data_IF_817268217882
#
_entry.id   IF_817268217882
#
_cell.length_a   1.000
_cell.length_b   1.000
_cell.length_c   1.000
_cell.angle_alpha   90.00
_cell.angle_beta   90.00
_cell.angle_gamma   90.00
#
_symmetry.space_group_name_H-M   'P 1'
#
loop_
_entity.id
_entity.type
_entity.pdbx_description
1 polymer ?
#
# COMPACT_ATOMS: atom_id res chain seq x y z
N UNK A 1 -15.94 29.27 27.82
CA UNK A 1 -15.03 28.75 29.22
C UNK A 1 -14.07 27.90 27.83
N UNK A 2 -14.40 26.85 26.77
CA UNK A 2 -14.00 26.04 26.07
C UNK A 2 -12.95 26.50 25.31
N UNK A 3 -13.17 27.46 24.59
CA UNK A 3 -12.70 27.85 22.97
C UNK A 3 -11.47 28.53 23.35
N UNK A 4 -11.07 29.50 24.53
CA UNK A 4 -9.49 29.73 24.91
C UNK A 4 -8.41 28.82 24.89
N UNK A 5 -9.18 27.25 25.55
CA UNK A 5 -8.14 26.34 25.86
C UNK A 5 -7.65 25.52 24.50
N UNK A 6 -8.69 25.79 23.85
CA UNK A 6 -8.19 25.27 22.63
C UNK A 6 -7.18 26.08 21.84
N UNK A 7 -7.99 26.91 21.76
CA UNK A 7 -6.54 28.17 20.92
C UNK A 7 -5.34 28.36 21.88
N UNK A 8 -4.73 28.23 22.96
CA UNK A 8 -4.00 28.10 23.95
C UNK A 8 -3.30 26.98 23.64
N UNK A 9 -3.89 25.68 23.22
CA UNK A 9 -3.25 24.20 23.41
C UNK A 9 -2.50 24.08 22.18
N UNK A 10 -3.19 25.13 20.72
CA UNK A 10 -2.36 25.41 19.57
C UNK A 10 -1.99 26.31 19.03
N UNK A 11 -1.41 27.19 20.25
CA UNK A 11 -0.70 28.51 19.45
C UNK A 11 0.70 28.44 21.05
N UNK A 12 0.56 28.39 22.32
CA UNK A 12 1.45 28.35 23.28
C UNK A 12 2.16 26.90 23.32
N UNK A 13 3.87 27.01 23.38
CA UNK A 13 4.85 26.11 23.64
C UNK A 13 5.73 26.34 22.72
N UNK A 14 6.98 25.81 22.36
CA UNK A 14 7.58 25.49 21.02
C UNK A 14 7.48 25.31 20.10
N UNK A 15 8.14 26.10 19.15
CA UNK A 15 7.86 26.20 17.52
C UNK A 15 7.49 24.45 17.07
N UNK A 16 8.56 23.91 17.77
CA UNK A 16 8.10 22.52 17.21
C UNK A 16 7.12 21.40 17.47
N UNK A 17 6.56 21.91 18.78
CA UNK A 17 5.47 21.41 19.55
C UNK A 17 3.83 21.86 18.89
N UNK A 18 4.06 23.11 18.35
CA UNK A 18 2.93 23.80 17.88
C UNK A 18 2.92 23.31 16.62
N UNK A 19 4.24 22.96 15.65
CA UNK A 19 3.86 22.47 14.34
C UNK A 19 3.12 20.85 14.27
N UNK A 20 4.13 19.95 15.22
CA UNK A 20 3.72 18.77 15.77
C UNK A 20 1.82 18.42 15.81
N UNK A 21 1.83 19.53 16.89
CA UNK A 21 0.25 19.29 17.15
C UNK A 21 -0.64 19.81 15.88
N UNK A 22 -0.47 20.62 15.01
CA UNK A 22 -1.32 21.33 14.45
C UNK A 22 -1.30 20.11 12.68
N UNK A 23 -0.32 19.68 12.68
CA UNK A 23 0.01 18.04 11.83
C UNK A 23 -0.96 16.82 12.24
N UNK A 24 -0.79 16.50 13.38
CA UNK A 24 -1.62 15.20 14.08
C UNK A 24 -2.75 16.03 14.03
N UNK A 25 -3.48 16.99 13.85
CA UNK A 25 -5.14 17.31 13.68
C UNK A 25 -5.02 17.43 12.23
N UNK A 26 -4.54 18.17 11.72
CA UNK A 26 -4.54 17.78 9.75
C UNK A 26 -4.37 16.53 9.25
N UNK A 27 -3.76 15.80 9.92
CA UNK A 27 -3.56 14.44 9.33
C UNK A 27 -4.52 13.60 9.92
N UNK A 28 -5.48 13.78 11.44
CA UNK A 28 -6.47 13.00 12.17
C UNK A 28 -7.74 13.55 10.71
N UNK A 29 -7.79 14.65 10.53
CA UNK A 29 -8.78 15.14 9.58
C UNK A 29 -8.68 14.54 8.46
N UNK A 30 -7.71 14.70 7.51
CA UNK A 30 -7.39 14.36 6.28
C UNK A 30 -7.88 12.69 6.18
N UNK A 31 -7.48 11.86 7.20
CA UNK A 31 -7.79 9.98 7.46
C UNK A 31 -9.03 10.05 8.08
N UNK A 32 -9.74 10.74 8.93
CA UNK A 32 -11.65 10.83 8.88
C UNK A 32 -12.35 11.16 7.70
N UNK A 33 -11.73 12.12 6.47
CA UNK A 33 -12.14 12.35 5.32
C UNK A 33 -12.35 11.26 4.27
N UNK A 34 -10.79 10.42 4.33
CA UNK A 34 -10.46 9.72 3.56
C UNK A 34 -11.34 8.22 3.71
N UNK A 35 -11.66 7.97 5.06
CA UNK A 35 -12.44 7.01 5.55
C UNK A 35 -14.10 7.28 5.17
N UNK A 36 -14.16 8.46 5.36
CA UNK A 36 -15.67 8.79 4.93
C UNK A 36 -15.58 8.39 3.39
N UNK A 37 -14.99 9.50 2.47
CA UNK A 37 -15.06 8.60 1.59
C UNK A 37 -15.41 7.20 0.65
N UNK A 38 -14.06 6.42 1.45
CA UNK A 38 -14.16 5.30 1.05
C UNK A 38 -15.21 4.22 1.70
N UNK A 39 -16.16 4.72 3.20
CA UNK A 39 -17.23 4.16 3.24
C UNK A 39 -18.53 4.61 2.00
N UNK A 40 -18.33 5.99 1.61
CA UNK A 40 -19.05 6.30 0.87
C UNK A 40 -19.15 5.78 -0.68
N UNK A 41 -18.04 4.83 -1.28
CA UNK A 41 -17.91 4.31 -2.12
C UNK A 41 -18.69 3.12 -2.25
N UNK A 42 -19.01 2.36 -0.99
CA UNK A 42 -19.87 1.09 -1.00
C UNK A 42 -21.15 1.03 -1.40
N UNK A 43 -21.79 2.34 -0.65
CA UNK A 43 -23.30 2.05 -1.62
C UNK A 43 -23.28 2.37 -2.73
N UNK A 44 -22.52 3.48 -3.45
CA UNK A 44 -22.46 4.08 -4.49
C UNK A 44 -21.80 2.89 -5.73
N UNK A 45 -20.98 2.30 -5.72
CA UNK A 45 -20.80 0.93 -6.01
C UNK A 45 -21.52 -0.79 -6.04
N UNK A 46 -21.87 -0.51 -4.71
CA UNK A 46 -22.68 -1.44 -4.83
C UNK A 46 -24.19 -1.33 -5.62
N UNK A 47 -24.35 -0.48 -5.90
CA UNK A 47 -25.41 -0.16 -6.96
C UNK A 47 -25.32 -0.29 -8.20
N UNK A 48 -23.97 -0.52 -8.78
CA UNK A 48 -23.39 -0.39 -10.42
C UNK A 48 -23.19 -1.53 -10.34
N UNK A 49 -22.94 -2.41 -9.59
CA UNK A 49 -21.72 -3.91 -9.96
C UNK A 49 -22.48 -4.89 -9.10
N UNK A 50 -23.62 -4.55 -8.64
CA UNK A 50 -24.25 -5.90 -7.74
C UNK A 50 -23.75 -5.81 -6.57
N UNK A 51 -24.16 -6.45 -5.40
CA UNK A 51 -23.91 -7.14 -3.69
C UNK A 51 -23.19 -8.53 -4.26
N UNK A 52 -23.32 -9.76 -4.93
CA UNK A 52 -22.08 -10.62 -5.58
C UNK A 52 -21.02 -9.94 -5.89
N UNK A 53 -20.82 -9.54 -7.01
CA UNK A 53 -19.47 -8.93 -7.65
C UNK A 53 -18.87 -8.08 -6.19
N UNK A 54 -19.31 -7.02 -6.34
CA UNK A 54 -18.60 -6.71 -5.23
C UNK A 54 -17.97 -7.18 -3.70
N UNK A 55 -18.98 -7.93 -3.28
CA UNK A 55 -18.28 -8.71 -2.14
C UNK A 55 -17.02 -10.11 -2.76
N UNK A 56 -16.99 -10.33 -3.94
CA UNK A 56 -15.77 -10.95 -4.71
C UNK A 56 -14.60 -9.73 -4.65
N UNK A 57 -15.15 -8.57 -5.19
CA UNK A 57 -13.69 -7.66 -4.83
C UNK A 57 -13.14 -7.46 -3.87
N UNK A 58 -13.95 -7.46 -2.73
CA UNK A 58 -13.60 -6.83 -1.34
C UNK A 58 -12.79 -7.91 -0.97
N UNK A 59 -13.22 -9.39 -1.43
CA UNK A 59 -12.76 -10.42 -0.89
C UNK A 59 -11.00 -10.44 -1.43
N UNK A 60 -10.56 -10.52 -2.77
CA UNK A 60 -9.46 -10.61 -3.36
C UNK A 60 -9.13 -9.15 -3.34
N UNK A 61 -9.47 -8.33 -2.79
CA UNK A 61 -8.77 -6.90 -2.56
C UNK A 61 -8.18 -7.24 -0.82
N UNK A 62 -9.24 -7.88 0.30
CA UNK A 62 -8.47 -7.86 1.23
C UNK A 62 -7.01 -9.13 1.04
N UNK A 63 -7.43 -10.22 -0.01
CA UNK A 63 -6.34 -11.19 0.33
C UNK A 63 -4.85 -10.19 -0.37
N UNK A 64 -5.15 -9.42 -1.31
CA UNK A 64 -3.65 -9.10 -1.54
C UNK A 64 -3.34 -7.71 -0.78
N UNK A 65 -4.24 -7.16 0.16
CA UNK A 65 -3.81 -6.19 1.54
C UNK A 65 -3.47 -6.78 2.20
N UNK A 66 -3.29 -8.19 2.33
CA UNK A 66 -2.94 -8.69 3.43
C UNK A 66 -1.10 -9.19 2.72
N UNK A 67 -1.04 -9.31 1.97
CA UNK A 67 0.44 -9.44 1.00
C UNK A 67 1.41 -8.36 0.88
N UNK A 68 0.46 -7.18 1.45
CA UNK A 68 1.21 -5.84 1.25
C UNK A 68 1.86 -5.64 2.35
N UNK A 69 2.33 -6.45 3.80
CA UNK A 69 2.49 -6.79 4.68
C UNK A 69 3.94 -7.13 4.25
N UNK A 70 4.19 -8.33 3.18
CA UNK A 70 5.25 -9.30 3.21
C UNK A 70 6.32 -8.71 2.64
N UNK A 71 6.78 -7.41 2.48
CA UNK A 71 7.79 -6.42 2.11
C UNK A 71 9.09 -6.79 3.39
N UNK A 72 8.93 -7.90 3.94
CA UNK A 72 10.15 -8.18 5.06
C UNK A 72 10.91 -7.30 5.76
N UNK A 73 10.56 -5.97 5.46
CA UNK A 73 11.33 -5.05 6.00
C UNK A 73 12.39 -4.79 5.19
N UNK A 74 12.60 -4.89 3.63
CA UNK A 74 13.90 -4.96 2.82
C UNK A 74 13.56 -3.24 2.69
N UNK A 75 12.18 -2.74 2.73
CA UNK A 75 12.15 -1.30 2.37
C UNK A 75 12.21 -0.56 3.18
N UNK A 76 12.00 -0.84 4.85
CA UNK A 76 12.61 -0.46 5.80
C UNK A 76 14.02 -0.16 5.93
N UNK A 77 14.55 -0.96 5.83
CA UNK A 77 16.21 -1.36 5.71
C UNK A 77 16.69 -0.38 5.02
N UNK A 78 16.39 -0.40 3.66
CA UNK A 78 16.68 0.44 2.69
C UNK A 78 16.74 1.87 2.86
N UNK A 79 14.98 2.16 3.52
CA UNK A 79 15.18 3.72 3.74
C UNK A 79 16.40 4.15 5.26
N UNK A 80 16.61 3.41 6.24
CA UNK A 80 17.45 3.60 6.93
C UNK A 80 18.89 3.64 6.15
N UNK A 81 19.06 2.38 5.81
CA UNK A 81 20.55 2.63 5.32
C UNK A 81 20.98 3.50 4.22
N UNK A 82 19.94 3.97 3.47
CA UNK A 82 20.05 4.88 2.56
C UNK A 82 20.46 6.58 3.18
N UNK A 83 19.31 6.80 4.25
CA UNK A 83 19.43 7.93 4.80
C UNK A 83 20.95 8.05 5.27
N UNK A 84 21.31 7.09 6.06
CA UNK A 84 22.55 6.96 6.53
C UNK A 84 23.44 7.35 5.85
N UNK A 85 23.82 6.50 4.93
CA UNK A 85 24.68 6.56 3.70
C UNK A 85 24.94 8.25 3.35
N UNK A 86 23.59 8.99 2.89
CA UNK A 86 23.89 10.37 2.25
C UNK A 86 24.05 11.11 3.59
N UNK A 87 23.83 10.85 4.69
CA UNK A 87 24.31 11.29 6.00
C UNK A 87 25.65 12.36 5.97
N UNK A 88 26.64 10.78 5.40
CA UNK A 88 27.93 10.87 5.23
C UNK A 88 28.48 10.72 4.25
N UNK A 89 27.86 11.64 3.06
CA UNK A 89 27.88 11.49 2.14
C UNK A 89 28.95 10.57 0.93
N UNK A 90 28.47 9.62 1.42
CA UNK A 90 28.82 8.26 0.95
C UNK A 90 28.07 8.10 -0.12
N UNK A 91 27.82 7.97 -1.34
CA UNK A 91 26.38 8.67 -2.59
C UNK A 91 27.08 7.21 -3.20
N UNK A 92 28.39 6.66 -3.40
CA UNK A 92 28.31 5.37 -4.05
C UNK A 92 27.59 3.82 -3.16
N UNK A 93 27.81 4.31 -1.92
CA UNK A 93 27.48 3.45 -1.16
C UNK A 93 25.36 3.61 -0.89
N UNK A 94 25.00 4.44 -1.11
CA UNK A 94 23.55 4.92 -1.15
C UNK A 94 23.68 4.42 -2.48
N UNK A 95 23.76 4.65 -3.62
CA UNK A 95 23.38 3.65 -5.00
C UNK A 95 23.74 2.56 -4.76
N UNK A 96 24.51 1.43 -4.13
CA UNK A 96 24.85 0.61 -3.99
C UNK A 96 23.50 -0.30 -3.51
N UNK A 97 23.03 0.57 -2.16
CA UNK A 97 21.56 0.17 -1.38
C UNK A 97 20.43 0.27 -2.29
N UNK A 98 20.05 1.38 -3.23
CA UNK A 98 19.35 1.35 -4.01
C UNK A 98 19.39 0.50 -4.65
N UNK A 99 20.50 -0.24 -5.79
CA UNK A 99 20.34 -1.12 -7.21
C UNK A 99 19.97 -2.17 -6.43
N UNK A 100 20.71 -2.81 -5.58
CA UNK A 100 20.61 -3.73 -4.85
C UNK A 100 19.37 -4.57 -4.15
N UNK A 101 18.98 -3.32 -3.94
CA UNK A 101 17.28 -3.50 -2.78
C UNK A 101 15.95 -3.79 -4.58
N UNK A 102 16.58 -2.74 -5.44
CA UNK A 102 15.56 -2.79 -6.73
C UNK A 102 15.74 -4.03 -7.47
N UNK A 103 17.23 -5.05 -7.52
CA UNK A 103 17.52 -6.55 -8.17
C UNK A 103 16.58 -7.49 -7.11
N UNK A 104 17.09 -7.35 -6.02
CA UNK A 104 16.64 -8.44 -5.20
C UNK A 104 15.10 -8.17 -4.98
N UNK A 105 14.30 -7.38 -5.00
CA UNK A 105 12.89 -7.10 -4.79
C UNK A 105 12.58 -7.56 -6.10
N UNK A 106 12.65 -7.10 -7.47
CA UNK A 106 12.33 -7.73 -8.56
C UNK A 106 12.76 -8.81 -8.85
N UNK A 107 13.40 -9.76 -8.46
CA UNK A 107 13.76 -10.92 -9.12
C UNK A 107 12.53 -11.88 -7.76
N UNK A 108 12.29 -11.57 -6.78
CA UNK A 108 11.80 -11.67 -6.00
C UNK A 108 10.22 -11.90 -6.50
N UNK A 109 9.66 -10.46 -6.99
CA UNK A 109 8.25 -10.45 -7.56
C UNK A 109 8.06 -11.00 -8.54
N UNK A 110 8.98 -10.85 -9.51
CA UNK A 110 9.36 -11.30 -10.88
C UNK A 110 8.95 -13.16 -10.64
N UNK A 111 9.77 -13.52 -9.64
CA UNK A 111 9.57 -15.37 -9.63
C UNK A 111 8.18 -15.63 -9.16
N UNK A 112 7.79 -14.98 -8.09
CA UNK A 112 6.14 -15.53 -7.59
C UNK A 112 5.29 -15.00 -8.50
N UNK A 113 5.20 -14.15 -9.88
CA UNK A 113 4.79 -13.70 -10.50
C UNK A 113 4.88 -15.15 -11.66
N UNK A 114 5.71 -15.31 -12.05
CA UNK A 114 5.73 -16.34 -13.05
C UNK A 114 5.59 -17.87 -12.06
N UNK A 115 5.69 -18.28 -11.11
CA UNK A 115 4.79 -18.99 -10.34
C UNK A 115 3.23 -18.71 -9.97
N UNK A 116 3.06 -17.83 -10.29
CA UNK A 116 1.60 -17.50 -9.87
C UNK A 116 1.23 -18.17 -11.90
N UNK A 117 1.74 -17.10 -12.51
CA UNK A 117 1.42 -17.31 -14.06
C UNK A 117 1.12 -19.10 -14.36
N UNK A 118 2.03 -19.97 -14.02
CA UNK A 118 1.90 -20.87 -14.76
C UNK A 118 0.85 -21.92 -13.52
N UNK A 119 0.71 -21.74 -11.88
CA UNK A 119 -0.15 -21.98 -11.17
C UNK A 119 -1.38 -21.69 -11.87
N UNK A 120 -1.64 -20.34 -12.60
CA UNK A 120 -3.01 -19.82 -13.37
C UNK A 120 -4.09 -20.57 -13.58
N UNK A 121 -3.61 -21.69 -14.37
CA UNK A 121 -4.23 -22.40 -15.65
C UNK A 121 -5.11 -23.60 -14.67
N UNK A 122 -4.41 -23.72 -13.26
CA UNK A 122 -4.77 -25.04 -12.74
C UNK A 122 -5.40 -24.54 -11.62
N UNK A 123 -5.86 -22.84 -11.64
CA UNK A 123 -6.48 -22.56 -10.47
C UNK A 123 -8.53 -22.28 -10.90
N UNK A 124 -9.32 -23.13 -9.78
CA UNK A 124 -10.57 -22.68 -10.14
C UNK A 124 -10.69 -21.89 -8.60
N UNK A 125 -11.02 -20.56 -9.48
CA UNK A 125 -11.53 -19.14 -8.85
C UNK A 125 -12.88 -19.34 -7.93
N UNK A 126 -13.96 -20.09 -8.66
CA UNK A 126 -15.43 -20.49 -8.44
C UNK A 126 -15.13 -21.19 -7.31
N UNK A 127 -14.45 -22.33 -7.23
CA UNK A 127 -14.32 -23.17 -5.90
C UNK A 127 -13.84 -22.60 -4.79
N UNK A 128 -12.55 -21.73 -5.17
CA UNK A 128 -11.84 -20.99 -3.95
C UNK A 128 -12.63 -20.34 -3.53
N UNK A 129 -13.24 -19.01 -4.08
CA UNK A 129 -14.20 -18.33 -3.37
C UNK A 129 -15.80 -18.87 -2.79
N UNK A 130 -16.13 -19.95 -3.61
CA UNK A 130 -17.46 -20.74 -3.40
C UNK A 130 -18.61 -19.79 -4.09
N UNK A 131 -18.08 -19.25 -5.26
CA UNK A 131 -19.22 -18.56 -6.07
C UNK A 131 -19.66 -19.24 -7.62
N UNK A 132 -20.67 -18.67 -8.07
CA UNK A 132 -20.92 -19.71 -9.12
C UNK A 132 -20.31 -19.85 -10.56
N UNK A 133 -20.20 -21.23 -11.03
CA UNK A 133 -19.20 -21.32 -11.78
C UNK A 133 -18.89 -20.81 -13.25
N UNK A 134 -20.25 -19.78 -13.80
CA UNK A 134 -20.31 -19.07 -14.53
C UNK A 134 -19.53 -17.74 -14.47
N UNK A 135 -18.94 -17.23 -13.15
CA UNK A 135 -18.29 -16.23 -13.12
C UNK A 135 -16.57 -16.33 -12.95
N UNK A 136 -16.34 -17.97 -13.23
CA UNK A 136 -15.14 -18.14 -12.76
C UNK A 136 -13.76 -17.47 -13.83
N UNK A 137 -14.27 -17.07 -14.91
CA UNK A 137 -13.64 -16.58 -16.15
C UNK A 137 -13.09 -15.19 -15.95
N UNK A 138 -14.13 -14.26 -15.74
CA UNK A 138 -14.42 -13.24 -14.71
C UNK A 138 -13.52 -13.24 -13.73
N UNK A 139 -13.29 -13.69 -12.86
CA UNK A 139 -12.86 -13.82 -11.56
C UNK A 139 -11.19 -13.92 -11.77
N UNK A 140 -10.93 -15.48 -12.53
CA UNK A 140 -9.62 -15.16 -12.86
C UNK A 140 -9.19 -14.25 -13.65
N UNK A 141 -9.56 -13.42 -14.65
CA UNK A 141 -8.68 -12.29 -15.18
C UNK A 141 -8.79 -11.52 -13.83
N UNK A 142 -10.04 -11.58 -13.70
CA UNK A 142 -9.55 -9.99 -12.37
C UNK A 142 -7.91 -10.47 -11.40
N UNK A 143 -8.32 -12.02 -10.72
CA UNK A 143 -7.37 -11.84 -10.19
C UNK A 143 -5.57 -11.58 -10.71
N UNK A 144 -5.93 -12.05 -12.03
CA UNK A 144 -4.31 -11.70 -12.90
C UNK A 144 -4.07 -10.83 -12.71
N UNK A 145 -5.00 -9.63 -13.01
CA UNK A 145 -4.71 -8.46 -13.35
C UNK A 145 -4.58 -7.74 -12.12
N UNK A 146 -4.79 -7.87 -11.03
CA UNK A 146 -4.51 -7.27 -9.61
C UNK A 146 -3.40 -8.08 -8.83
N UNK A 147 -2.95 -9.47 -9.25
CA UNK A 147 -1.71 -9.94 -8.80
C UNK A 147 -0.68 -9.60 -9.41
N UNK A 148 -0.82 -9.34 -10.51
CA UNK A 148 0.20 -8.46 -11.92
C UNK A 148 1.01 -6.94 -11.20
N UNK A 149 -0.57 -6.48 -11.12
CA UNK A 149 -0.61 -4.92 -10.55
C UNK A 149 0.07 -5.19 -8.96
N UNK A 150 -0.17 -5.87 -8.15
CA UNK A 150 0.10 -6.44 -7.07
C UNK A 150 1.96 -6.56 -6.84
N UNK A 151 2.57 -6.95 -7.83
CA UNK A 151 3.94 -7.86 -8.27
C UNK A 151 4.57 -6.06 -8.56
N UNK A 152 4.22 -5.18 -9.61
CA UNK A 152 4.91 -4.32 -10.26
C UNK A 152 4.90 -3.23 -8.49
N UNK A 153 4.02 -3.54 -8.39
CA UNK A 153 3.43 -1.56 -7.33
C UNK A 153 4.97 -2.36 -6.16
N UNK A 154 4.91 -3.48 -5.86
CA UNK A 154 5.92 -3.70 -4.91
C UNK A 154 7.63 -3.32 -5.08
N UNK A 155 7.70 -3.23 -6.37
CA UNK A 155 9.09 -2.80 -6.97
C UNK A 155 9.08 -1.74 -7.14
N UNK A 156 8.26 -0.58 -7.59
CA UNK A 156 7.73 0.42 -7.17
C UNK A 156 7.75 1.41 -6.54
N UNK A 157 7.29 0.95 -5.40
CA UNK A 157 7.39 1.37 -3.77
C UNK A 157 8.80 1.60 -3.23
N UNK A 158 9.81 1.25 -3.96
CA UNK A 158 11.08 1.56 -3.72
C UNK A 158 11.15 2.68 -4.07
N UNK A 159 10.68 3.44 -5.05
CA UNK A 159 11.05 4.88 -5.30
C UNK A 159 10.20 6.00 -4.71
N UNK A 160 8.92 5.86 -4.08
CA UNK A 160 9.02 6.15 -2.94
C UNK A 160 9.09 6.10 -1.38
N UNK A 161 10.43 5.27 -1.28
CA UNK A 161 11.05 4.85 0.32
C UNK A 161 12.05 5.72 0.05
N UNK A 162 12.55 5.88 -1.42
CA UNK A 162 13.93 6.75 -1.58
C UNK A 162 13.55 8.38 -1.14
N UNK A 163 12.54 8.74 -1.87
CA UNK A 163 12.19 9.71 -1.85
C UNK A 163 11.62 10.35 -0.30
N UNK A 164 10.98 9.75 0.02
CA UNK A 164 10.91 9.85 1.94
C UNK A 164 12.43 9.68 2.48
N UNK A 165 13.21 9.28 2.32
CA UNK A 165 14.68 8.92 2.78
C UNK A 165 15.34 10.21 2.63
N UNK A 166 15.34 10.76 1.50
CA UNK A 166 15.97 12.12 0.91
C UNK A 166 15.53 12.97 1.58
N UNK A 167 13.86 13.35 2.04
CA UNK A 167 13.71 14.23 2.20
C UNK A 167 14.02 14.48 3.95
#
# INVERSE_FOLDING_TARGET
MKAGFIKSFFTEGHERSIKAKKNILASILIKGFSIGISLLLVPLTINYVNSSRYGIWLTISSIIGWLSFFDIGLTQGLRNRFAEARAKNENQIAQVFVSTTFAILSIIFATLWIIYLFSHSYLNWSNILKVPSEMNTEISILALIVFTYFCISFVLKIINTILLADQ
#
